data_IF_322568262670
#
_entry.id   IF_322568262670
#
_cell.length_a   1.000
_cell.length_b   1.000
_cell.length_c   1.000
_cell.angle_alpha   90.00
_cell.angle_beta   90.00
_cell.angle_gamma   90.00
#
_symmetry.space_group_name_H-M   'P 1'
#
loop_
_entity.id
_entity.type
_entity.pdbx_description
1 polymer ?
#
# COMPACT_ATOMS: atom_id res chain seq x y z
N UNK A 1 16.69 9.46 -8.08
CA UNK A 1 16.63 8.21 -8.14
C UNK A 1 17.68 7.51 -6.77
N UNK A 2 17.29 6.60 -5.95
CA UNK A 2 18.29 7.07 -4.56
C UNK A 2 20.26 6.26 -5.22
N UNK A 3 19.94 5.64 -6.28
CA UNK A 3 21.32 5.32 -6.72
C UNK A 3 21.93 5.43 -8.13
N UNK A 4 21.05 6.63 -8.66
CA UNK A 4 21.41 7.43 -10.11
C UNK A 4 21.93 8.66 -9.98
N UNK A 5 21.81 9.50 -8.76
CA UNK A 5 21.72 10.70 -8.68
C UNK A 5 22.78 10.93 -8.37
N UNK A 6 24.16 11.96 -8.73
CA UNK A 6 25.92 12.24 -8.40
C UNK A 6 26.07 13.09 -7.41
N UNK A 7 25.37 13.11 -6.41
CA UNK A 7 25.18 13.78 -4.79
C UNK A 7 25.90 12.28 -3.97
N UNK A 8 25.86 11.31 -4.85
CA UNK A 8 26.49 10.05 -4.16
C UNK A 8 28.02 9.64 -4.59
N UNK A 9 29.12 10.52 -4.07
CA UNK A 9 30.27 10.27 -4.84
C UNK A 9 31.24 9.11 -4.49
N UNK A 10 31.06 8.20 -3.32
CA UNK A 10 30.93 6.46 -2.91
C UNK A 10 30.31 6.06 -3.52
N UNK A 11 30.52 4.81 -3.40
CA UNK A 11 29.48 3.32 -3.50
C UNK A 11 29.16 3.29 -2.69
N UNK A 12 27.95 3.74 -1.66
CA UNK A 12 27.62 3.46 -0.83
C UNK A 12 26.41 2.13 -0.70
N UNK A 13 27.35 1.13 -0.64
CA UNK A 13 27.09 -0.16 -0.43
C UNK A 13 25.69 -0.33 -0.21
N UNK A 14 25.75 0.21 1.01
CA UNK A 14 24.41 0.03 2.19
C UNK A 14 23.08 1.07 2.39
N UNK A 15 22.06 0.75 2.32
CA UNK A 15 20.74 1.98 2.47
C UNK A 15 20.17 1.21 3.20
N UNK A 16 20.14 2.00 4.69
CA UNK A 16 18.86 2.01 5.54
C UNK A 16 17.52 2.76 5.18
N UNK A 17 16.51 1.96 5.23
CA UNK A 17 15.22 2.29 5.27
C UNK A 17 14.49 2.06 6.39
N UNK A 18 14.47 3.20 7.14
CA UNK A 18 13.73 3.35 8.50
C UNK A 18 12.47 3.04 8.26
N UNK A 19 11.51 2.52 8.74
CA UNK A 19 10.54 2.11 9.26
C UNK A 19 9.98 0.92 8.30
N UNK A 20 10.45 0.23 7.83
CA UNK A 20 10.44 -0.91 6.65
C UNK A 20 10.91 -2.21 7.76
N UNK A 21 9.86 -2.71 7.56
CA UNK A 21 9.41 -4.14 8.18
C UNK A 21 10.41 -5.43 7.56
N UNK A 22 11.15 -5.99 7.89
CA UNK A 22 12.39 -7.00 6.70
C UNK A 22 10.94 -7.87 6.21
N UNK A 23 9.70 -8.21 6.30
CA UNK A 23 9.13 -9.35 6.20
C UNK A 23 8.52 -8.46 4.38
N UNK A 24 7.96 -7.27 4.78
CA UNK A 24 7.63 -6.48 3.81
C UNK A 24 8.53 -6.08 2.63
N UNK A 25 9.74 -6.08 3.48
CA UNK A 25 10.25 -5.43 2.49
C UNK A 25 10.80 -7.31 1.33
N UNK A 26 11.06 -8.20 2.01
CA UNK A 26 10.97 -9.36 1.35
C UNK A 26 10.00 -9.56 0.38
N UNK A 27 8.80 -9.64 1.08
CA UNK A 27 7.61 -9.28 -0.14
C UNK A 27 7.75 -8.28 -1.50
N UNK A 28 8.23 -7.50 -1.42
CA UNK A 28 8.44 -6.69 -2.53
C UNK A 28 9.50 -6.69 -3.16
N UNK A 29 10.93 -7.34 -2.64
CA UNK A 29 12.07 -8.01 -3.75
C UNK A 29 11.40 -9.15 -4.09
N UNK A 30 10.70 -10.11 -3.41
CA UNK A 30 10.18 -11.30 -4.17
C UNK A 30 9.80 -10.64 -5.52
N UNK A 31 8.20 -9.81 -5.15
CA UNK A 31 7.66 -8.70 -5.83
C UNK A 31 8.41 -8.34 -7.77
N UNK A 32 9.58 -7.83 -6.95
CA UNK A 32 10.80 -7.29 -8.06
C UNK A 32 11.11 -8.58 -9.00
N UNK A 33 11.85 -9.52 -8.67
CA UNK A 33 12.42 -10.49 -8.75
C UNK A 33 11.34 -11.48 -9.71
N UNK A 34 10.30 -12.28 -8.78
CA UNK A 34 9.98 -13.06 -9.64
C UNK A 34 8.50 -12.98 -10.08
N UNK A 35 8.09 -11.35 -9.90
CA UNK A 35 6.45 -10.70 -10.02
C UNK A 35 5.40 -11.91 -9.47
N UNK A 36 5.56 -12.07 -8.17
CA UNK A 36 4.82 -12.98 -7.49
C UNK A 36 4.79 -11.95 -6.41
N UNK A 37 3.66 -11.57 -5.40
CA UNK A 37 3.14 -10.96 -4.05
C UNK A 37 1.55 -11.58 -3.53
N UNK A 38 2.35 -11.74 -2.30
CA UNK A 38 1.00 -12.53 -1.49
C UNK A 38 0.27 -11.60 -0.52
N UNK A 39 -0.48 -11.32 -1.30
CA UNK A 39 -1.32 -9.89 -0.50
C UNK A 39 -2.33 -10.68 0.76
N UNK A 40 -2.85 -10.09 1.85
CA UNK A 40 -3.69 -10.49 2.73
C UNK A 40 -4.09 -9.47 3.55
N UNK A 41 -4.81 -9.48 4.44
CA UNK A 41 -5.31 -8.46 5.41
C UNK A 41 -4.59 -8.08 6.68
N UNK A 42 -4.03 -9.03 6.82
CA UNK A 42 -2.48 -8.35 7.68
C UNK A 42 -1.87 -7.54 7.17
N UNK A 43 -1.23 -7.72 6.02
CA UNK A 43 0.08 -7.38 5.63
C UNK A 43 -0.35 -6.10 4.44
N UNK A 44 -1.25 -5.97 3.94
CA UNK A 44 -1.79 -5.58 2.85
C UNK A 44 -1.44 -3.65 3.26
N UNK A 45 -1.83 -3.26 4.30
CA UNK A 45 -1.95 -2.15 4.65
C UNK A 45 -0.44 -1.37 4.89
N UNK A 46 0.74 -2.36 5.93
CA UNK A 46 2.21 -2.04 5.33
C UNK A 46 2.97 -2.10 4.13
N UNK A 47 2.32 -3.27 3.35
CA UNK A 47 2.84 -3.32 1.93
C UNK A 47 2.81 -1.85 1.04
N UNK A 48 1.45 -1.59 1.46
CA UNK A 48 0.92 0.07 0.62
C UNK A 48 1.60 0.99 0.74
N UNK A 49 1.68 1.06 2.52
CA UNK A 49 2.59 2.24 2.91
C UNK A 49 3.76 1.74 2.40
N UNK A 50 4.61 0.85 2.55
CA UNK A 50 6.20 0.71 1.90
C UNK A 50 6.10 0.81 0.21
N UNK A 51 5.26 0.34 -0.45
CA UNK A 51 4.97 0.15 -2.00
C UNK A 51 5.04 1.94 -2.30
N UNK A 52 4.23 2.93 -1.60
CA UNK A 52 4.09 3.97 -1.40
C UNK A 52 5.47 4.86 -1.40
N UNK A 53 6.10 4.77 -0.07
CA UNK A 53 7.53 5.19 0.41
C UNK A 53 8.51 4.47 -0.82
N UNK A 54 8.39 3.85 -1.06
CA UNK A 54 9.50 3.40 -2.61
C UNK A 54 8.91 3.61 -3.74
N UNK A 55 7.72 4.22 -4.53
CA UNK A 55 7.38 4.56 -5.43
C UNK A 55 6.92 3.39 -6.05
N UNK A 56 6.46 2.27 -5.65
CA UNK A 56 6.74 0.99 -6.84
C UNK A 56 4.89 0.59 -7.01
N UNK A 57 4.43 1.77 -8.09
CA UNK A 57 2.97 1.61 -8.39
C UNK A 57 2.38 0.47 -8.40
N UNK A 58 3.19 -0.79 -9.35
CA UNK A 58 2.54 -1.97 -9.37
C UNK A 58 2.13 -2.40 -8.09
N UNK A 59 2.69 -2.35 -7.04
CA UNK A 59 2.26 -2.98 -5.92
C UNK A 59 1.32 -2.35 -5.46
N UNK A 60 1.20 -1.17 -5.45
CA UNK A 60 0.26 0.11 -4.96
C UNK A 60 -0.91 -0.08 -5.19
N UNK A 61 -1.11 -0.65 -6.56
CA UNK A 61 -2.17 -1.08 -7.62
C UNK A 61 -3.02 -2.21 -6.70
N UNK A 62 -2.21 -3.33 -6.89
CA UNK A 62 -2.10 -4.43 -6.48
C UNK A 62 -3.10 -4.27 -4.86
N UNK A 63 -2.14 -3.70 -4.41
CA UNK A 63 -2.94 -3.59 -2.79
C UNK A 63 -4.25 -2.85 -2.57
N UNK A 64 -4.25 -2.02 -3.77
CA UNK A 64 -6.00 -0.90 -3.63
C UNK A 64 -6.56 -1.81 -4.43
N UNK A 65 -6.59 -2.41 -5.70
CA UNK A 65 -7.29 -3.66 -5.59
C UNK A 65 -8.04 -4.75 -4.82
N UNK A 66 -6.66 -5.00 -4.05
CA UNK A 66 -7.27 -6.40 -2.64
C UNK A 66 -8.50 -5.78 -2.02
N UNK A 67 -7.44 -4.14 -1.62
CA UNK A 67 -8.52 -3.62 -0.24
C UNK A 67 -9.89 -2.95 -1.16
N UNK A 68 -10.08 -2.54 -2.13
CA UNK A 68 -11.41 -2.99 -3.15
C UNK A 68 -12.24 -3.65 -3.02
N UNK A 69 -11.98 -5.31 -3.51
CA UNK A 69 -12.56 -6.30 -3.52
C UNK A 69 -13.27 -6.75 -2.03
N UNK A 70 -12.33 -6.45 -1.14
CA UNK A 70 -12.67 -6.85 0.56
C UNK A 70 -13.42 -5.59 1.06
N UNK A 71 -14.03 -4.70 0.82
CA UNK A 71 -15.03 -3.83 1.12
C UNK A 71 -16.03 -4.36 1.86
N UNK A 72 -16.15 -3.79 3.52
CA UNK A 72 -17.44 -4.91 4.24
C UNK A 72 -17.93 -3.30 5.22
N UNK A 73 -19.10 -3.30 5.33
CA UNK A 73 -19.47 -2.79 6.35
C UNK A 73 -18.70 -2.31 7.52
N UNK A 74 -17.93 -3.17 8.27
CA UNK A 74 -16.87 -2.78 9.31
C UNK A 74 -15.33 -2.44 9.15
N UNK A 75 -15.29 -3.15 7.75
CA UNK A 75 -13.98 -2.33 7.55
C UNK A 75 -14.00 -1.02 6.45
N UNK A 76 -14.75 -0.76 6.05
CA UNK A 76 -14.91 0.66 4.79
C UNK A 76 -14.38 1.88 5.46
N UNK A 77 -14.73 2.33 7.03
CA UNK A 77 -14.48 3.16 7.19
C UNK A 77 -12.81 3.48 7.16
N UNK A 78 -12.29 2.39 8.07
CA UNK A 78 -10.93 2.26 7.87
C UNK A 78 -10.31 2.30 7.09
N UNK A 79 -10.62 1.99 5.75
CA UNK A 79 -9.73 1.89 4.08
C UNK A 79 -10.32 2.98 4.10
N UNK A 80 -11.27 3.59 3.80
CA UNK A 80 -11.45 4.96 3.54
C UNK A 80 -10.54 6.06 4.28
N UNK A 81 -10.57 6.26 5.15
CA UNK A 81 -9.08 6.84 6.36
C UNK A 81 -7.89 6.49 5.70
N UNK A 82 -7.49 5.30 5.53
CA UNK A 82 -6.33 5.01 5.19
C UNK A 82 -5.95 5.50 4.00
N UNK A 83 -7.02 5.24 3.04
CA UNK A 83 -6.69 6.08 1.70
C UNK A 83 -6.37 7.32 1.60
N UNK A 84 -7.15 8.36 2.38
CA UNK A 84 -7.31 9.65 2.60
C UNK A 84 -5.66 9.97 3.05
N UNK A 85 -5.03 9.19 4.01
CA UNK A 85 -3.85 9.30 5.36
C UNK A 85 -2.94 9.15 3.54
N UNK A 86 -2.94 8.12 2.99
CA UNK A 86 -1.76 7.57 2.01
C UNK A 86 -2.24 8.49 0.21
N UNK A 87 -3.06 9.28 0.32
CA UNK A 87 -3.44 9.57 -1.21
C UNK A 87 -3.66 8.98 -1.82
N UNK A 88 -4.16 7.82 -1.75
CA UNK A 88 -4.99 6.74 -2.43
C UNK A 88 -6.47 7.24 -3.35
N UNK A 89 -6.47 8.45 -4.01
CA UNK A 89 -7.73 8.82 -4.35
C UNK A 89 -8.33 7.57 -5.04
N UNK A 90 -8.12 7.14 -6.08
CA UNK A 90 -9.11 5.96 -5.92
C UNK A 90 -9.74 5.43 -5.45
N UNK A 91 -9.06 4.73 -4.73
CA UNK A 91 -9.76 3.32 -3.13
C UNK A 91 -10.18 4.33 -2.29
N UNK A 92 -9.85 5.73 -2.02
CA UNK A 92 -11.00 7.27 -1.22
C UNK A 92 -12.31 7.30 -1.78
N UNK A 93 -12.51 7.44 -3.22
CA UNK A 93 -13.60 7.72 -4.12
C UNK A 93 -14.71 6.32 -3.99
N UNK A 94 -14.31 4.86 -4.30
CA UNK A 94 -14.52 3.83 -3.96
C UNK A 94 -14.55 3.52 -2.61
N UNK A 95 -14.37 3.86 -1.85
CA UNK A 95 -14.41 3.55 -0.19
C UNK A 95 -15.72 4.30 -0.09
N UNK A 96 -15.45 5.06 -0.39
CA UNK A 96 -16.75 6.41 -0.15
C UNK A 96 -17.89 6.00 -0.23
N UNK A 97 -17.96 5.82 -2.00
CA UNK A 97 -19.10 5.34 -2.63
C UNK A 97 -19.69 4.33 -2.01
N UNK A 98 -18.98 3.05 -1.27
CA UNK A 98 -19.39 2.19 -0.63
C UNK A 98 -20.29 2.41 0.73
N UNK A 99 -19.28 3.31 1.58
CA UNK A 99 -20.24 3.85 2.94
C UNK A 99 -20.97 4.71 2.71
N UNK A 100 -21.35 5.44 1.10
CA UNK A 100 -23.03 5.95 0.88
C UNK A 100 -23.85 4.81 0.66
N UNK A 101 -23.69 3.89 -0.06
CA UNK A 101 -24.53 2.91 -0.42
C UNK A 101 -24.96 1.88 0.51
N UNK A 102 -24.07 1.82 1.96
CA UNK A 102 -23.90 0.85 2.64
C UNK A 102 -24.78 1.61 3.70
N UNK A 103 -24.90 2.69 4.20
CA UNK A 103 -25.25 3.60 5.02
C UNK A 103 -25.51 2.85 6.10
N UNK A 104 -26.71 2.81 6.20
CA UNK A 104 -27.62 2.38 7.22
C UNK A 104 -26.91 0.79 8.04
N UNK A 105 -26.08 -0.02 7.26
CA UNK A 105 -25.61 -1.42 7.84
C UNK A 105 -24.16 -0.94 8.29
N UNK A 106 -23.52 0.65 7.90
CA UNK A 106 -22.16 0.91 8.66
C UNK A 106 -22.62 1.97 9.72
N UNK A 107 -23.98 2.39 9.76
CA UNK A 107 -24.45 3.26 10.55
C UNK A 107 -25.15 2.67 12.26
N UNK A 108 -25.33 1.31 11.67
CA UNK A 108 -25.70 0.32 13.14
C UNK A 108 -24.30 -0.23 13.87
#
# INVERSE_FOLDING_TARGET
TLFTTCFYTEEKREVHLPGVASEIMELILKYAYLRALDVSHDNVFDLLITANYLCIMGIIKICCDYLKKNLTPENCISIMRFAKEHFCCELEVDAHTYVMRNFVDVAQ
#
